data_IF_734097944138
#
_entry.id   IF_734097944138
#
_cell.length_a   1.000
_cell.length_b   1.000
_cell.length_c   1.000
_cell.angle_alpha   90.00
_cell.angle_beta   90.00
_cell.angle_gamma   90.00
#
_symmetry.space_group_name_H-M   'P 1'
#
loop_
_entity.id
_entity.type
_entity.pdbx_description
1 polymer ?
#
# COMPACT_ATOMS: atom_id res chain seq x y z
N UNK A 1 -57.87 -16.01 -4.78
CA UNK A 1 -56.93 -16.95 -5.11
C UNK A 1 -56.16 -17.08 -3.81
N UNK A 2 -56.00 -18.87 -3.95
CA UNK A 2 -54.94 -19.14 -2.71
C UNK A 2 -53.25 -18.76 -2.47
N UNK A 3 -52.80 -18.77 -1.95
CA UNK A 3 -51.73 -18.19 -1.20
C UNK A 3 -50.52 -19.82 -2.48
N UNK A 4 -51.20 -20.98 -2.69
CA UNK A 4 -50.75 -21.79 -3.21
C UNK A 4 -50.36 -22.17 -4.53
N UNK A 5 -51.82 -21.32 -5.05
CA UNK A 5 -51.75 -21.06 -6.43
C UNK A 5 -50.78 -20.08 -6.91
N UNK A 6 -50.47 -18.60 -6.54
CA UNK A 6 -49.35 -17.70 -6.51
C UNK A 6 -48.25 -18.36 -6.82
N UNK A 7 -47.64 -19.20 -5.87
CA UNK A 7 -46.59 -19.87 -5.41
C UNK A 7 -46.21 -20.88 -6.65
N UNK A 8 -47.14 -21.35 -7.28
CA UNK A 8 -46.84 -22.20 -8.59
C UNK A 8 -46.97 -21.50 -9.84
N UNK A 9 -47.58 -20.30 -10.16
CA UNK A 9 -47.41 -19.21 -10.74
C UNK A 9 -45.98 -18.66 -10.87
N UNK A 10 -45.65 -18.09 -9.76
CA UNK A 10 -43.91 -17.55 -9.29
C UNK A 10 -42.91 -18.97 -10.16
N UNK A 11 -43.19 -19.58 -9.60
CA UNK A 11 -42.11 -21.23 -9.99
C UNK A 11 -42.21 -21.25 -11.46
N UNK A 12 -43.39 -21.43 -12.15
CA UNK A 12 -43.95 -21.56 -13.35
C UNK A 12 -43.59 -20.83 -14.41
N UNK A 13 -43.64 -19.15 -13.80
CA UNK A 13 -42.99 -17.85 -14.35
C UNK A 13 -41.49 -17.90 -14.55
N UNK A 14 -41.20 -18.38 -13.34
CA UNK A 14 -39.61 -18.66 -13.03
C UNK A 14 -38.57 -19.02 -13.93
N UNK A 15 -39.25 -20.49 -14.15
CA UNK A 15 -38.73 -21.25 -15.14
C UNK A 15 -39.19 -21.20 -16.48
N UNK A 16 -39.92 -20.21 -16.92
CA UNK A 16 -40.46 -20.15 -18.31
C UNK A 16 -39.26 -18.78 -18.85
N UNK A 17 -38.84 -17.73 -17.74
CA UNK A 17 -37.72 -16.73 -17.72
C UNK A 17 -35.95 -17.53 -18.14
N UNK A 18 -35.69 -18.49 -17.50
CA UNK A 18 -34.98 -19.19 -17.23
C UNK A 18 -34.57 -20.13 -18.27
N UNK A 19 -34.43 -20.07 -19.79
CA UNK A 19 -34.33 -21.01 -20.65
C UNK A 19 -33.59 -21.92 -20.21
N UNK A 20 -32.98 -23.05 -20.76
CA UNK A 20 -32.65 -24.45 -20.46
C UNK A 20 -31.50 -24.12 -20.70
N UNK A 21 -30.35 -24.68 -19.78
CA UNK A 21 -29.28 -24.10 -19.66
C UNK A 21 -28.11 -25.02 -20.91
N UNK A 22 -27.35 -23.99 -21.04
CA UNK A 22 -26.63 -24.07 -22.70
C UNK A 22 -25.69 -25.26 -22.32
N UNK A 23 -25.48 -26.28 -22.67
CA UNK A 23 -25.02 -27.51 -22.93
C UNK A 23 -23.39 -27.11 -23.34
N UNK A 24 -23.11 -26.59 -23.85
CA UNK A 24 -21.66 -25.50 -24.08
C UNK A 24 -20.95 -25.09 -23.31
N UNK A 25 -21.75 -24.46 -22.05
CA UNK A 25 -21.05 -24.38 -21.00
C UNK A 25 -20.13 -25.63 -19.73
N UNK A 26 -20.96 -26.55 -20.17
CA UNK A 26 -20.81 -27.88 -19.32
C UNK A 26 -19.45 -28.36 -20.36
N UNK A 27 -19.39 -28.28 -21.41
CA UNK A 27 -18.22 -28.58 -22.12
C UNK A 27 -16.88 -28.05 -22.01
N UNK A 28 -17.04 -26.80 -21.93
CA UNK A 28 -16.17 -25.89 -21.39
C UNK A 28 -15.24 -26.12 -19.87
N UNK A 29 -15.92 -26.74 -18.91
CA UNK A 29 -15.79 -26.99 -17.48
C UNK A 29 -14.98 -28.48 -17.90
N UNK A 30 -15.67 -28.82 -18.65
CA UNK A 30 -14.84 -30.67 -18.62
C UNK A 30 -14.01 -30.33 -19.42
N UNK A 31 -13.45 -29.22 -20.39
CA UNK A 31 -12.57 -29.31 -21.32
C UNK A 31 -11.19 -28.56 -20.58
N UNK A 32 -11.51 -27.64 -19.02
CA UNK A 32 -10.75 -26.82 -18.63
C UNK A 32 -10.06 -27.72 -17.26
N UNK A 33 -10.85 -28.83 -16.92
CA UNK A 33 -10.44 -30.35 -16.18
C UNK A 33 -9.24 -30.45 -16.94
N UNK A 34 -9.44 -30.63 -17.82
CA UNK A 34 -8.45 -32.84 -19.05
C UNK A 34 -7.56 -31.77 -19.49
N UNK A 35 -6.97 -30.09 -19.45
CA UNK A 35 -5.55 -29.99 -19.46
C UNK A 35 -5.14 -29.87 -18.23
N UNK A 36 -4.97 -30.39 -17.36
CA UNK A 36 -3.54 -30.81 -16.40
C UNK A 36 -1.84 -30.62 -17.12
N UNK A 37 -1.32 -29.51 -16.56
CA UNK A 37 -0.59 -28.89 -17.03
C UNK A 37 0.64 -30.22 -17.55
N UNK A 38 1.20 -30.68 -18.64
CA UNK A 38 1.94 -31.81 -18.80
C UNK A 38 3.32 -31.71 -18.35
N UNK A 39 3.43 -32.94 -17.24
CA UNK A 39 4.44 -32.91 -16.72
C UNK A 39 5.58 -32.48 -17.45
N UNK A 40 6.30 -31.37 -17.15
CA UNK A 40 7.55 -30.62 -17.59
C UNK A 40 8.78 -31.43 -17.25
N UNK A 41 9.75 -32.54 -18.63
CA UNK A 41 10.44 -32.77 -18.41
C UNK A 41 11.90 -32.49 -17.40
N UNK A 42 12.83 -33.05 -17.02
CA UNK A 42 13.95 -32.94 -16.43
C UNK A 42 15.16 -31.84 -17.21
N UNK A 43 14.36 -31.32 -18.23
CA UNK A 43 15.30 -30.42 -18.89
C UNK A 43 16.13 -28.74 -17.90
N UNK A 44 15.53 -28.37 -16.97
CA UNK A 44 15.87 -27.68 -15.99
C UNK A 44 17.21 -27.42 -15.44
N UNK A 45 17.50 -29.32 -15.18
CA UNK A 45 18.71 -29.31 -14.30
C UNK A 45 19.55 -28.64 -15.09
N UNK A 46 19.93 -29.03 -16.71
CA UNK A 46 21.18 -28.09 -17.14
C UNK A 46 20.82 -26.80 -17.56
N UNK A 47 20.10 -25.94 -17.12
CA UNK A 47 20.02 -24.60 -17.42
C UNK A 47 20.69 -23.85 -15.54
N UNK A 48 21.27 -24.53 -14.75
CA UNK A 48 21.44 -24.08 -13.14
C UNK A 48 23.04 -24.57 -13.22
N UNK A 49 23.49 -25.73 -14.00
CA UNK A 49 24.91 -25.82 -14.24
C UNK A 49 25.40 -24.67 -14.85
N UNK A 50 25.24 -24.20 -16.28
CA UNK A 50 25.75 -23.49 -17.15
C UNK A 50 25.51 -22.15 -16.03
N UNK A 51 25.32 -21.18 -15.07
CA UNK A 51 25.08 -20.14 -14.32
C UNK A 51 26.16 -20.14 -13.56
N UNK A 52 26.07 -21.34 -12.80
CA UNK A 52 26.94 -21.53 -11.73
C UNK A 52 28.66 -21.18 -12.27
N UNK A 53 28.65 -22.02 -13.55
CA UNK A 53 30.33 -21.76 -14.10
C UNK A 53 30.49 -20.20 -14.49
N UNK A 54 30.07 -19.52 -14.87
CA UNK A 54 29.61 -18.35 -15.40
C UNK A 54 30.01 -17.38 -14.19
N UNK A 55 29.56 -17.51 -13.19
CA UNK A 55 29.77 -16.75 -11.85
C UNK A 55 31.29 -17.12 -10.78
N UNK A 56 31.57 -18.54 -11.14
CA UNK A 56 32.87 -18.30 -11.03
C UNK A 56 33.81 -18.05 -11.63
N UNK A 57 33.65 -17.64 -12.71
CA UNK A 57 34.96 -16.87 -14.23
C UNK A 57 35.23 -15.50 -13.25
N UNK A 58 33.96 -14.73 -12.91
CA UNK A 58 34.25 -13.67 -12.24
C UNK A 58 34.78 -13.37 -11.44
N UNK A 59 34.33 -14.20 -10.00
CA UNK A 59 35.08 -14.14 -9.18
C UNK A 59 36.82 -13.87 -8.82
N UNK A 60 37.57 -14.88 -9.62
CA UNK A 60 38.64 -15.06 -10.05
C UNK A 60 40.04 -13.75 -10.40
N UNK A 61 39.27 -12.81 -10.92
CA UNK A 61 40.21 -11.81 -11.45
C UNK A 61 40.23 -10.58 -10.30
N UNK A 62 39.81 -10.61 -9.12
CA UNK A 62 39.79 -9.45 -8.14
C UNK A 62 40.78 -10.00 -7.50
N UNK A 63 41.93 -11.05 -7.20
CA UNK A 63 42.93 -11.13 -6.17
C UNK A 63 44.67 -11.12 -7.07
N UNK A 64 44.66 -9.79 -7.62
CA UNK A 64 45.87 -9.38 -7.96
C UNK A 64 46.50 -8.40 -8.03
N UNK A 65 46.63 -7.28 -7.64
CA UNK A 65 47.60 -6.15 -6.91
C UNK A 65 47.22 -4.85 -7.65
N UNK A 66 48.08 -3.82 -7.65
CA UNK A 66 48.86 -3.59 -6.64
C UNK A 66 48.43 -1.91 -5.61
N UNK A 67 49.14 -1.99 -4.32
CA UNK A 67 48.79 -0.85 -3.56
C UNK A 67 49.24 0.57 -4.23
N UNK A 68 47.96 1.23 -5.02
CA UNK A 68 48.64 2.65 -5.30
C UNK A 68 48.09 4.00 -3.74
N UNK A 69 48.98 4.19 -3.78
CA UNK A 69 49.29 5.17 -2.34
C UNK A 69 49.02 6.43 -3.17
N UNK A 70 47.37 6.43 -2.98
CA UNK A 70 47.07 7.97 -3.15
C UNK A 70 47.30 9.19 -2.33
N UNK A 71 48.50 9.76 -2.72
CA UNK A 71 49.52 11.00 -2.25
C UNK A 71 47.76 12.12 -2.08
N UNK A 72 47.44 12.32 -0.79
CA UNK A 72 46.14 13.08 -0.26
C UNK A 72 47.02 14.73 -0.06
N UNK A 73 46.86 15.25 -1.34
CA UNK A 73 47.38 16.35 -1.50
C UNK A 73 46.47 17.24 -0.66
N UNK A 74 46.24 18.28 0.55
CA UNK A 74 45.49 19.13 0.93
C UNK A 74 45.27 20.08 0.09
N UNK A 75 43.97 20.28 0.08
CA UNK A 75 42.80 21.37 -0.25
C UNK A 75 42.68 22.00 0.66
N UNK A 76 42.93 23.50 0.17
CA UNK A 76 42.43 24.61 1.36
C UNK A 76 40.94 24.36 1.54
N UNK A 77 39.81 24.45 2.57
CA UNK A 77 38.65 24.44 2.65
C UNK A 77 37.73 25.41 2.18
N UNK A 78 37.25 25.26 0.89
CA UNK A 78 36.21 25.96 0.96
C UNK A 78 34.73 25.74 1.71
N UNK A 79 34.65 26.60 2.79
CA UNK A 79 33.56 26.43 3.74
C UNK A 79 31.78 26.01 2.68
N UNK A 80 30.90 24.95 2.07
CA UNK A 80 30.32 25.02 2.11
C UNK A 80 29.29 25.65 2.95
N UNK A 81 28.84 26.68 3.27
CA UNK A 81 27.31 27.41 3.51
C UNK A 81 26.39 26.57 3.35
N UNK A 82 25.71 25.85 4.20
CA UNK A 82 24.52 25.16 4.68
C UNK A 82 23.30 26.00 3.94
N UNK A 83 22.94 25.39 2.91
CA UNK A 83 21.58 25.94 2.24
C UNK A 83 20.32 25.77 3.52
N UNK A 84 19.40 26.54 3.67
CA UNK A 84 18.57 26.60 5.02
C UNK A 84 17.79 25.36 4.07
N UNK A 85 17.12 24.16 4.39
CA UNK A 85 16.13 23.58 4.33
C UNK A 85 15.01 24.49 4.52
N UNK A 86 13.94 24.14 3.69
CA UNK A 86 12.81 24.87 3.88
C UNK A 86 11.82 24.97 5.20
N UNK A 87 11.87 25.89 6.08
CA UNK A 87 11.41 26.24 7.44
C UNK A 87 10.03 26.03 6.73
N UNK A 88 9.22 24.67 7.15
CA UNK A 88 8.16 24.89 7.36
C UNK A 88 7.50 25.58 8.57
N UNK A 89 6.39 27.15 8.12
CA UNK A 89 6.44 27.74 9.58
C UNK A 89 5.34 26.62 10.20
N UNK A 90 5.99 26.60 11.45
CA UNK A 90 5.14 25.70 12.40
C UNK A 90 3.92 26.76 13.11
N UNK A 91 3.80 27.71 12.09
CA UNK A 91 3.21 28.61 13.18
C UNK A 91 1.69 28.77 13.33
N UNK A 92 0.95 27.67 12.15
CA UNK A 92 0.11 27.93 11.97
C UNK A 92 -1.24 26.52 11.50
N UNK A 93 -0.29 25.52 12.40
CA UNK A 93 -0.32 23.98 12.40
C UNK A 93 -2.25 23.88 12.84
N UNK A 94 -2.97 22.86 12.34
CA UNK A 94 -4.62 22.85 13.07
C UNK A 94 -4.60 22.23 14.24
N UNK A 95 -5.52 22.63 14.49
CA UNK A 95 -6.28 21.70 15.89
C UNK A 95 -6.38 20.61 16.08
N UNK A 96 -5.45 19.69 16.96
CA UNK A 96 -5.41 18.75 17.54
C UNK A 96 -7.27 18.70 17.69
N UNK A 97 -7.72 17.10 17.18
CA UNK A 97 -9.52 16.87 16.79
C UNK A 97 -9.39 15.58 17.61
N UNK A 98 -10.41 15.40 18.00
CA UNK A 98 -11.27 13.63 18.52
C UNK A 98 -12.41 13.52 17.50
N UNK A 99 -12.59 14.25 16.45
CA UNK A 99 -13.80 14.01 15.75
C UNK A 99 -13.40 12.69 14.76
N UNK A 100 -14.59 11.99 14.57
CA UNK A 100 -14.69 11.00 14.07
C UNK A 100 -14.41 11.14 12.59
N UNK A 101 -14.77 11.83 11.75
CA UNK A 101 -13.93 12.56 10.43
C UNK A 101 -13.71 13.34 10.30
N UNK A 102 -12.64 13.31 9.73
CA UNK A 102 -12.10 14.89 8.81
C UNK A 102 -11.50 14.54 7.38
N UNK A 103 -12.02 15.71 6.80
CA UNK A 103 -11.44 16.20 5.45
C UNK A 103 -9.90 17.31 5.78
N UNK A 104 -9.02 16.50 5.31
CA UNK A 104 -7.96 17.37 5.37
C UNK A 104 -7.84 18.96 4.04
N UNK A 105 -7.91 19.81 4.56
CA UNK A 105 -8.10 20.81 2.95
C UNK A 105 -6.33 21.33 2.53
N UNK A 106 -6.70 20.67 1.23
CA UNK A 106 -5.52 21.15 0.01
C UNK A 106 -5.39 21.73 0.03
N UNK A 107 -5.42 23.28 0.30
CA UNK A 107 -5.46 24.91 0.40
C UNK A 107 -4.39 24.92 -0.69
N UNK A 108 -4.84 26.07 -1.62
CA UNK A 108 -3.84 26.60 -2.32
C UNK A 108 -3.10 25.36 -3.42
N UNK A 109 -3.39 23.53 -3.40
CA UNK A 109 -3.00 22.67 -4.50
C UNK A 109 -4.23 22.75 -5.23
N UNK A 110 -3.93 22.64 -6.93
CA UNK A 110 -4.84 21.92 -7.54
C UNK A 110 -4.53 20.59 -7.43
N UNK A 111 -5.85 19.52 -6.82
CA UNK A 111 -5.13 18.41 -6.53
C UNK A 111 -5.35 18.06 -8.04
N UNK A 112 -4.03 16.40 -7.88
CA UNK A 112 -3.31 16.20 -8.91
C UNK A 112 -4.64 15.25 -9.33
N UNK A 113 -4.93 14.87 -10.61
CA UNK A 113 -5.69 13.62 -11.38
C UNK A 113 -4.93 12.77 -10.69
N UNK A 114 -3.94 12.42 -10.45
CA UNK A 114 -2.96 11.38 -9.60
C UNK A 114 -2.02 11.79 -9.02
N UNK A 115 -2.11 11.68 -7.76
CA UNK A 115 -0.59 12.09 -6.98
C UNK A 115 -0.49 10.82 -6.43
N UNK A 116 1.41 10.87 -6.61
CA UNK A 116 2.20 9.48 -6.66
C UNK A 116 2.77 9.64 -5.01
N UNK A 117 2.58 8.89 -3.92
CA UNK A 117 3.07 8.39 -2.76
C UNK A 117 4.61 8.64 -3.57
N UNK A 118 5.53 9.40 -2.88
CA UNK A 118 7.02 9.48 -2.70
C UNK A 118 7.80 8.24 -1.39
N UNK A 119 7.11 8.61 -0.82
CA UNK A 119 7.32 8.20 0.68
C UNK A 119 6.45 7.80 1.65
N UNK A 120 6.80 6.90 2.86
CA UNK A 120 5.56 6.66 3.73
C UNK A 120 7.02 6.67 5.37
N UNK A 121 6.57 7.14 5.88
CA UNK A 121 7.32 7.62 7.72
C UNK A 121 6.73 7.80 8.65
N UNK A 122 7.49 6.60 9.53
CA UNK A 122 6.80 6.88 10.97
C UNK A 122 7.50 7.16 11.79
N UNK A 123 7.23 7.98 12.71
CA UNK A 123 8.18 8.96 13.79
C UNK A 123 7.34 9.21 15.49
N UNK A 124 8.02 8.80 16.52
CA UNK A 124 7.69 9.55 17.47
C UNK A 124 8.34 10.66 18.16
N UNK A 125 7.32 11.66 18.97
CA UNK A 125 7.59 12.72 19.25
C UNK A 125 7.34 12.90 20.39
N UNK A 126 8.06 13.92 21.35
CA UNK A 126 7.46 14.38 22.77
C UNK A 126 5.88 14.98 22.86
N UNK A 127 4.97 13.91 23.12
CA UNK A 127 3.52 14.36 23.25
C UNK A 127 2.86 13.40 22.07
N UNK A 128 3.18 13.34 20.57
CA UNK A 128 2.42 12.89 19.65
C UNK A 128 3.17 11.69 18.95
N UNK A 129 2.68 10.68 18.31
CA UNK A 129 3.05 10.23 17.29
C UNK A 129 3.18 10.18 15.91
N UNK A 130 4.19 10.60 14.63
CA UNK A 130 3.30 11.14 13.31
C UNK A 130 3.98 9.83 12.11
N UNK A 131 2.75 10.17 11.29
CA UNK A 131 2.87 9.52 9.84
C UNK A 131 2.97 10.61 8.88
N UNK A 132 3.80 10.22 7.79
CA UNK A 132 4.16 11.08 6.64
C UNK A 132 4.12 10.51 5.61
N UNK A 133 3.13 10.79 4.63
CA UNK A 133 2.81 10.43 3.32
C UNK A 133 3.38 11.58 2.39
N UNK A 134 4.44 11.24 2.21
CA UNK A 134 5.07 12.32 0.83
C UNK A 134 4.26 11.72 -0.47
N UNK A 135 4.21 13.16 -1.26
CA UNK A 135 3.81 13.11 -2.36
C UNK A 135 4.84 13.56 -3.52
N UNK A 136 5.06 13.27 -4.59
CA UNK A 136 6.19 13.56 -5.53
C UNK A 136 5.75 14.66 -6.35
N UNK A 137 4.62 14.49 -6.70
CA UNK A 137 3.71 15.47 -7.65
C UNK A 137 2.91 16.53 -7.29
N UNK A 138 2.39 16.83 -6.06
CA UNK A 138 1.42 17.73 -5.46
C UNK A 138 0.38 16.81 -4.57
N UNK A 139 -0.54 17.13 -4.30
CA UNK A 139 -1.63 16.24 -2.73
C UNK A 139 -2.37 15.79 -4.08
N UNK A 140 -3.43 14.70 -3.13
CA UNK A 140 -4.22 13.93 -3.99
C UNK A 140 -5.33 15.08 -3.87
N UNK A 141 -6.16 14.79 -5.27
CA UNK A 141 -7.68 15.42 -4.88
C UNK A 141 -8.30 15.27 -3.75
N UNK A 142 -8.40 14.34 -3.00
CA UNK A 142 -9.23 14.41 -1.67
C UNK A 142 -8.44 13.59 -0.36
N UNK A 143 -8.51 13.99 0.75
CA UNK A 143 -8.07 12.96 2.26
C UNK A 143 -8.98 13.25 2.71
N UNK A 144 -9.30 11.83 3.14
CA UNK A 144 -10.31 11.78 4.49
C UNK A 144 -9.68 10.98 5.53
N UNK A 145 -10.01 11.42 6.98
CA UNK A 145 -9.48 10.51 7.82
C UNK A 145 -10.72 10.07 8.92
N UNK A 146 -10.88 8.84 9.09
CA UNK A 146 -11.80 8.52 10.10
C UNK A 146 -11.32 7.97 11.29
N UNK A 147 -11.73 8.07 12.53
CA UNK A 147 -10.93 6.42 13.41
C UNK A 147 -12.16 5.46 14.05
N UNK A 148 -11.91 4.68 14.45
CA UNK A 148 -12.53 3.63 14.60
C UNK A 148 -12.04 2.95 15.99
N UNK A 149 -12.91 2.46 16.31
CA UNK A 149 -13.30 1.63 17.71
C UNK A 149 -12.51 0.37 18.07
N UNK A 150 -12.20 0.16 16.95
CA UNK A 150 -10.76 -0.96 16.80
C UNK A 150 -9.93 -0.88 15.75
N UNK A 151 -8.72 -1.69 15.47
CA UNK A 151 -7.90 -1.53 14.74
C UNK A 151 -8.08 -2.90 13.49
N UNK A 152 -9.26 -2.85 13.23
CA UNK A 152 -9.57 -3.94 12.15
C UNK A 152 -10.47 -2.97 10.96
N UNK A 153 -9.46 -2.98 9.84
CA UNK A 153 -10.10 -2.73 8.42
C UNK A 153 -9.94 -3.47 7.32
N UNK A 154 -10.87 -3.04 6.32
CA UNK A 154 -10.32 -3.70 5.45
C UNK A 154 -9.90 -3.48 3.92
N UNK A 155 -9.56 -4.79 3.57
CA UNK A 155 -8.34 -4.65 2.61
C UNK A 155 -9.12 -4.40 1.35
N UNK A 156 -9.03 -3.38 0.65
CA UNK A 156 -9.56 -2.95 -0.48
C UNK A 156 -10.10 -4.00 -1.81
N UNK A 157 -9.02 -4.38 -2.09
CA UNK A 157 -8.87 -5.09 -3.32
C UNK A 157 -9.23 -6.92 -3.38
N UNK A 158 -9.52 -7.40 -1.63
CA UNK A 158 -10.04 -8.51 -1.79
C UNK A 158 -11.31 -8.46 -0.29
N UNK A 159 -11.59 -7.65 -0.17
CA UNK A 159 -12.46 -6.93 1.33
C UNK A 159 -12.09 -8.16 2.47
N UNK A 160 -11.21 -8.84 2.36
CA UNK A 160 -10.71 -9.32 3.34
C UNK A 160 -10.36 -8.45 4.50
N UNK A 161 -10.49 -8.78 5.81
CA UNK A 161 -10.52 -7.98 7.27
C UNK A 161 -8.68 -8.45 7.69
N UNK A 162 -8.11 -7.09 7.88
CA UNK A 162 -6.87 -6.95 8.55
C UNK A 162 -6.90 -6.67 9.74
N UNK A 163 -6.24 -7.22 10.94
CA UNK A 163 -6.02 -6.76 12.62
C UNK A 163 -4.88 -6.48 13.04
N UNK A 164 -4.82 -4.71 12.65
CA UNK A 164 -3.45 -4.22 13.65
C UNK A 164 -3.12 -4.26 14.74
N UNK A 165 -2.08 -3.95 15.35
CA UNK A 165 -2.07 -3.90 16.91
C UNK A 165 -2.73 -2.88 17.04
N UNK A 166 -3.16 -2.93 18.05
CA UNK A 166 -4.13 -1.90 18.89
C UNK A 166 -5.17 -2.14 19.53
N UNK A 167 -6.19 -1.22 19.41
CA UNK A 167 -6.97 -1.42 20.22
C UNK A 167 -8.21 -0.21 19.77
N UNK A 168 -7.84 0.38 19.09
CA UNK A 168 -8.47 1.67 18.50
C UNK A 168 -7.44 1.69 16.82
N UNK A 169 -8.37 2.48 16.03
CA UNK A 169 -8.10 2.82 14.55
C UNK A 169 -8.08 4.16 14.37
N UNK A 170 -7.32 4.61 13.10
CA UNK A 170 -7.20 5.55 12.17
C UNK A 170 -7.14 5.18 10.78
N UNK A 171 -8.00 5.32 9.83
CA UNK A 171 -7.92 4.99 8.34
C UNK A 171 -7.88 6.38 7.73
N UNK A 172 -6.66 6.68 7.16
CA UNK A 172 -6.26 7.68 6.26
C UNK A 172 -6.90 6.83 5.22
N UNK A 173 -7.62 7.71 3.85
CA UNK A 173 -8.22 7.82 2.85
C UNK A 173 -7.69 8.29 2.04
N UNK A 174 -7.09 8.40 0.67
CA UNK A 174 -6.62 9.30 -0.31
C UNK A 174 -7.34 8.95 -1.81
N UNK A 175 -7.89 9.73 -2.18
CA UNK A 175 -8.68 9.90 -3.83
C UNK A 175 -8.00 10.61 -4.38
N UNK A 176 -7.64 10.19 -5.72
CA UNK A 176 -6.76 10.60 -6.70
C UNK A 176 -5.30 10.26 -6.27
N UNK A 177 -4.91 8.84 -5.53
CA UNK A 177 -3.63 8.65 -5.53
C UNK A 177 -3.01 7.19 -6.13
N UNK A 178 -1.87 7.32 -6.10
CA UNK A 178 -1.24 5.63 -6.28
C UNK A 178 0.26 5.72 -5.70
N UNK A 179 0.21 4.71 -4.83
CA UNK A 179 1.18 4.43 -3.86
C UNK A 179 2.22 3.36 -4.97
N UNK A 180 1.96 2.39 -5.93
CA UNK A 180 2.47 1.35 -6.45
C UNK A 180 3.45 1.54 -7.58
N UNK A 181 3.15 2.92 -7.85
CA UNK A 181 4.16 3.43 -8.74
C UNK A 181 5.44 3.85 -8.52
N UNK A 182 5.54 4.14 -7.49
CA UNK A 182 6.51 5.14 -7.04
C UNK A 182 7.01 4.48 -5.83
N UNK A 183 6.56 4.51 -4.77
CA UNK A 183 6.55 4.06 -3.50
C UNK A 183 7.57 2.62 -3.78
N UNK A 184 8.83 2.49 -3.27
CA UNK A 184 9.10 1.26 -2.75
C UNK A 184 9.35 0.79 -1.64
N UNK A 185 8.95 1.50 -0.81
CA UNK A 185 9.07 1.26 0.80
C UNK A 185 8.46 -0.20 1.48
N UNK A 186 8.60 0.18 2.77
CA UNK A 186 7.56 -1.22 3.41
C UNK A 186 5.96 -0.52 3.35
N UNK A 187 5.01 -1.36 3.34
CA UNK A 187 3.62 -1.22 3.33
C UNK A 187 2.90 -1.96 4.88
N UNK A 188 3.67 -2.02 5.96
CA UNK A 188 3.41 -2.61 7.15
C UNK A 188 4.76 -1.87 8.40
N UNK A 189 4.36 -1.31 9.04
CA UNK A 189 5.12 -0.41 9.97
C UNK A 189 4.34 -0.97 11.12
N UNK A 190 5.57 -2.01 11.81
CA UNK A 190 5.36 -2.19 12.95
C UNK A 190 6.18 -1.42 13.87
N UNK A 191 5.64 -1.03 14.90
CA UNK A 191 6.33 0.27 16.19
C UNK A 191 6.47 -0.05 17.43
N UNK A 192 6.84 0.38 18.22
CA UNK A 192 7.02 0.73 19.38
C UNK A 192 6.78 1.41 20.42
N UNK A 193 6.07 2.13 19.87
CA UNK A 193 6.07 3.83 19.96
C UNK A 193 4.58 4.00 20.78
N UNK A 194 4.33 4.93 21.78
CA UNK A 194 3.47 4.94 22.82
C UNK A 194 1.70 5.34 22.12
N UNK A 195 1.32 5.81 21.22
CA UNK A 195 -0.06 5.33 20.29
C UNK A 195 0.21 4.80 19.22
N UNK A 196 0.52 5.05 18.39
CA UNK A 196 0.98 4.70 16.77
C UNK A 196 1.44 2.98 17.25
N UNK A 197 0.88 1.96 16.88
CA UNK A 197 1.69 0.63 16.85
C UNK A 197 1.77 0.19 16.25
N UNK A 198 1.12 -0.04 14.91
CA UNK A 198 1.42 -0.18 13.56
C UNK A 198 0.59 0.83 12.51
N UNK A 199 1.12 0.59 11.36
CA UNK A 199 0.50 1.26 10.06
C UNK A 199 0.78 0.62 8.51
N UNK A 200 -0.12 0.17 8.42
CA UNK A 200 -0.56 -0.58 7.05
C UNK A 200 -1.41 -0.20 6.12
N UNK A 201 -0.62 -0.13 4.69
CA UNK A 201 -1.46 0.23 3.78
C UNK A 201 -2.74 -1.23 3.52
N UNK A 202 -4.06 -0.98 3.43
CA UNK A 202 -5.07 -1.68 3.40
C UNK A 202 -5.53 -1.61 1.83
N UNK A 203 -5.23 -0.53 1.16
CA UNK A 203 -5.78 -0.57 -0.47
C UNK A 203 -5.22 0.49 -1.16
N UNK A 204 -4.62 -0.04 -2.12
CA UNK A 204 -4.32 0.99 -3.51
C UNK A 204 -4.82 -0.03 -4.80
N UNK A 205 -5.89 1.25 -5.38
CA UNK A 205 -6.57 0.43 -6.02
C UNK A 205 -7.93 1.09 -6.58
N UNK A 206 -7.35 1.41 -8.12
CA UNK A 206 -8.59 1.98 -8.88
C UNK A 206 -8.22 3.59 -8.11
N UNK A 207 -6.89 4.33 -8.24
CA UNK A 207 -6.99 5.66 -7.27
C UNK A 207 -7.65 5.98 -6.13
N UNK A 208 -7.44 5.02 -5.34
CA UNK A 208 -7.67 5.17 -3.50
C UNK A 208 -6.47 4.01 -3.17
N UNK A 209 -5.78 5.43 -1.92
CA UNK A 209 -4.69 4.52 -1.55
C UNK A 209 -5.11 5.02 0.06
N UNK A 210 -5.14 3.70 0.52
CA UNK A 210 -5.53 3.82 2.39
C UNK A 210 -4.47 3.52 3.35
N UNK A 211 -4.46 3.81 3.79
CA UNK A 211 -3.76 3.33 5.33
C UNK A 211 -4.55 3.46 6.55
N UNK A 212 -4.55 2.10 7.05
CA UNK A 212 -5.08 2.01 8.23
C UNK A 212 -3.79 2.02 9.68
N UNK A 213 -4.06 2.76 11.04
CA UNK A 213 -2.93 3.04 11.91
C UNK A 213 -4.14 2.12 12.87
N UNK A 214 -3.16 0.94 13.85
CA UNK A 214 -3.31 0.46 14.90
C UNK A 214 -2.36 1.39 16.04
N UNK A 215 -3.70 1.45 16.65
CA UNK A 215 -3.48 2.63 18.17
C UNK A 215 -3.52 1.85 19.63
N UNK A 216 -2.73 2.25 19.96
CA UNK A 216 -3.08 1.67 21.44
C UNK A 216 -3.93 2.08 22.62
N UNK A 217 -4.48 3.46 21.85
CA UNK A 217 -5.73 3.70 22.41
C UNK A 217 -6.98 4.66 21.83
N UNK A 218 -7.72 4.76 21.69
CA UNK A 218 -8.43 6.21 20.90
C UNK A 218 -7.91 7.37 21.27
N UNK A 219 -7.48 8.21 20.37
CA UNK A 219 -6.56 8.98 20.18
C UNK A 219 -7.23 10.12 19.62
N UNK A 220 -6.49 11.73 19.81
CA UNK A 220 -6.73 12.72 18.85
C UNK A 220 -5.96 13.25 18.09
N UNK A 221 -6.19 13.44 17.19
CA UNK A 221 -5.39 13.56 15.36
C UNK A 221 -5.03 15.03 15.29
N UNK A 222 -4.30 15.29 14.46
CA UNK A 222 -3.79 16.81 13.61
C UNK A 222 -3.50 16.07 12.07
N UNK A 223 -3.92 16.11 11.51
CA UNK A 223 -3.25 16.93 9.62
C UNK A 223 -3.76 17.21 9.00
N UNK A 224 -2.67 17.88 8.08
CA UNK A 224 -2.14 19.11 7.11
C UNK A 224 -1.85 18.79 6.08
#
# INVERSE_FOLDING_TARGET
MGRDDFRRELRDGFESIAGPPDSSLTARVHSALVEAPERRGPVWIAGLAATLIAALAVGALFIAGPLRQQNQQPVPGGIATPSPLPTSDVSNLPAITCNNATSVATEGHVGQPIAYVDAVRVGTHTGYDRITIEFQNGLPGDIHIATQNNATFTQGASGRQVVLQGSAGLLVSMHGADEYTHYTGPVDFKTNYPVLLESQQVEDFEGYVQWGLGLSRSACYRAF
#
